data_IF_638061557348
#
_entry.id   IF_638061557348
#
_cell.length_a   1.000
_cell.length_b   1.000
_cell.length_c   1.000
_cell.angle_alpha   90.00
_cell.angle_beta   90.00
_cell.angle_gamma   90.00
#
_symmetry.space_group_name_H-M   'P 1'
#
loop_
_entity.id
_entity.type
_entity.pdbx_description
1 polymer ?
#
# COMPACT_ATOMS: atom_id res chain seq x y z
N UNK A 1 22.14 1.30 15.94
CA UNK A 1 22.45 0.22 15.89
C UNK A 1 21.58 -0.77 15.31
N UNK A 2 21.76 -2.02 14.50
CA UNK A 2 20.54 -2.31 13.81
C UNK A 2 19.61 -3.12 15.08
N UNK A 3 18.14 -3.23 14.13
CA UNK A 3 17.56 -4.02 14.62
C UNK A 3 18.24 -5.38 14.83
N UNK A 4 17.58 -6.76 15.99
CA UNK A 4 18.15 -7.99 15.62
C UNK A 4 16.66 -9.07 15.62
N UNK A 5 16.02 -8.59 16.03
CA UNK A 5 14.62 -9.07 15.82
C UNK A 5 13.18 -8.22 15.47
N UNK A 6 12.68 -8.36 14.60
CA UNK A 6 11.37 -7.61 14.26
C UNK A 6 10.09 -8.95 14.51
N UNK A 7 9.27 -7.94 15.26
CA UNK A 7 7.95 -8.27 15.41
C UNK A 7 6.17 -8.37 14.75
N UNK A 8 6.03 -9.22 13.66
CA UNK A 8 5.02 -9.09 13.06
C UNK A 8 3.85 -9.38 13.65
N UNK A 9 2.64 -8.61 14.35
CA UNK A 9 1.68 -9.05 14.84
C UNK A 9 0.51 -8.11 14.33
N UNK A 10 -0.77 -8.26 14.03
CA UNK A 10 -2.46 -7.97 14.16
C UNK A 10 -2.53 -6.80 15.16
N UNK A 11 -2.37 -5.55 14.77
CA UNK A 11 -2.32 -4.23 16.39
C UNK A 11 -3.81 -4.23 16.44
N UNK A 12 -4.82 -3.71 15.37
CA UNK A 12 -5.80 -3.50 15.74
C UNK A 12 -7.49 -4.51 15.27
N UNK A 13 -8.33 -4.44 16.05
CA UNK A 13 -9.19 -4.88 15.76
C UNK A 13 -9.60 -4.37 14.37
N UNK A 14 -10.47 -5.63 13.36
CA UNK A 14 -11.58 -5.11 12.02
C UNK A 14 -12.52 -4.29 12.57
N UNK A 15 -13.25 -4.46 13.60
CA UNK A 15 -14.45 -3.88 13.73
C UNK A 15 -14.51 -2.64 14.65
N UNK A 16 -13.00 -2.27 14.81
CA UNK A 16 -12.60 -0.91 15.48
C UNK A 16 -13.00 -0.74 17.13
N UNK A 17 -12.67 -2.43 17.76
CA UNK A 17 -12.80 -2.33 19.15
C UNK A 17 -11.56 -2.03 20.17
N UNK A 18 -10.71 -1.79 19.14
CA UNK A 18 -9.18 -1.49 20.00
C UNK A 18 -8.16 -2.48 19.32
N UNK A 19 -7.42 -2.63 20.71
CA UNK A 19 -6.08 -3.61 20.14
C UNK A 19 -6.40 -4.73 19.67
N UNK A 20 -6.26 -5.57 19.37
CA UNK A 20 -5.79 -6.80 19.41
C UNK A 20 -5.41 -7.53 20.11
N UNK A 21 -5.59 -8.93 20.60
CA UNK A 21 -4.52 -10.17 21.39
C UNK A 21 -3.59 -10.53 20.95
N UNK A 22 -3.05 -10.31 19.59
CA UNK A 22 -1.49 -10.25 18.93
C UNK A 22 -1.00 -8.98 19.40
N UNK A 23 -1.59 -8.15 19.47
CA UNK A 23 -0.14 -6.68 20.54
C UNK A 23 -0.48 -6.95 21.74
N UNK A 24 -1.04 -7.44 22.40
CA UNK A 24 -0.87 -7.52 23.70
C UNK A 24 0.48 -8.54 24.20
N UNK A 25 0.31 -10.07 23.17
CA UNK A 25 1.11 -11.04 23.27
C UNK A 25 2.60 -9.98 22.60
N UNK A 26 2.37 -9.47 21.40
CA UNK A 26 3.67 -9.10 20.73
C UNK A 26 4.18 -7.95 21.77
N UNK A 27 3.45 -6.89 22.47
CA UNK A 27 4.15 -6.35 23.49
C UNK A 27 4.54 -6.46 24.72
N UNK A 28 3.92 -7.98 25.26
CA UNK A 28 4.99 -8.62 26.28
C UNK A 28 6.00 -9.51 26.01
N UNK A 29 5.91 -9.97 24.84
CA UNK A 29 7.20 -10.29 24.19
C UNK A 29 8.51 -9.78 23.74
N UNK A 30 8.23 -8.26 23.42
CA UNK A 30 8.73 -7.16 22.95
C UNK A 30 9.41 -6.58 24.19
N UNK A 31 8.74 -6.25 25.15
CA UNK A 31 9.13 -6.33 27.00
C UNK A 31 10.20 -7.09 27.49
N UNK A 32 9.94 -8.50 27.30
CA UNK A 32 10.49 -9.72 27.79
C UNK A 32 11.98 -9.58 26.54
N UNK A 33 12.28 -9.27 25.59
CA UNK A 33 13.24 -9.36 24.72
C UNK A 33 14.06 -8.24 24.94
N UNK A 34 13.60 -6.70 25.04
CA UNK A 34 14.44 -5.92 25.06
C UNK A 34 14.71 -5.97 26.76
N UNK A 35 14.48 -6.43 27.84
CA UNK A 35 14.96 -6.49 28.74
C UNK A 35 16.03 -7.67 29.17
N UNK A 36 16.31 -8.63 28.31
CA UNK A 36 17.07 -9.70 28.06
C UNK A 36 18.41 -8.48 27.07
N UNK A 37 18.36 -7.87 26.46
CA UNK A 37 19.21 -6.88 26.30
C UNK A 37 18.87 -7.39 24.16
N UNK A 38 17.84 -7.67 23.91
CA UNK A 38 17.61 -7.66 22.30
C UNK A 38 17.07 -6.45 21.84
N UNK A 39 17.83 -5.86 20.52
CA UNK A 39 17.12 -4.77 19.87
C UNK A 39 16.08 -5.39 19.25
N UNK A 40 15.01 -5.05 19.74
CA UNK A 40 13.45 -5.25 19.14
C UNK A 40 12.79 -4.13 18.42
N UNK A 41 12.36 -4.46 16.65
CA UNK A 41 11.40 -3.56 16.24
C UNK A 41 9.75 -4.20 16.94
N UNK A 42 9.35 -2.94 16.95
CA UNK A 42 7.54 -3.05 17.66
C UNK A 42 7.02 -2.27 17.39
N UNK A 43 5.78 -2.41 16.46
CA UNK A 43 5.56 -1.04 15.95
C UNK A 43 4.14 -0.69 16.82
N UNK A 44 4.40 0.42 17.41
CA UNK A 44 3.02 1.02 18.67
C UNK A 44 2.34 2.30 17.53
N UNK A 45 2.91 2.63 16.62
CA UNK A 45 2.21 3.61 15.80
C UNK A 45 1.10 3.54 14.84
N UNK A 46 0.45 3.60 14.16
CA UNK A 46 -0.05 4.15 13.21
C UNK A 46 0.41 4.13 11.95
N UNK A 47 0.23 3.02 11.04
CA UNK A 47 0.96 3.17 9.43
C UNK A 47 0.80 4.09 8.78
N UNK A 48 0.58 5.31 9.20
CA UNK A 48 -0.12 6.84 8.38
C UNK A 48 0.75 7.73 7.64
N UNK A 49 2.45 7.23 7.87
CA UNK A 49 3.34 7.87 7.33
C UNK A 49 4.44 7.64 6.38
N UNK A 50 4.68 7.66 5.49
CA UNK A 50 5.89 7.55 4.24
C UNK A 50 7.52 7.14 5.03
N UNK A 51 7.38 8.15 5.93
CA UNK A 51 8.65 7.90 6.83
C UNK A 51 8.84 6.41 7.73
N UNK A 52 7.16 6.46 8.04
CA UNK A 52 7.32 4.98 9.28
C UNK A 52 7.39 3.59 8.15
N UNK A 53 6.73 3.37 7.03
CA UNK A 53 6.99 2.38 6.47
C UNK A 53 8.39 2.18 5.86
N UNK A 54 9.14 3.32 5.43
CA UNK A 54 10.52 2.99 5.46
C UNK A 54 11.65 2.58 7.02
N UNK A 55 10.86 3.17 7.79
CA UNK A 55 11.26 2.60 9.30
C UNK A 55 11.14 0.82 9.33
N UNK A 56 9.75 0.41 9.11
CA UNK A 56 9.58 -0.72 8.80
C UNK A 56 10.70 -1.49 8.19
N UNK A 57 10.55 -1.42 7.22
CA UNK A 57 11.24 -1.95 6.02
C UNK A 57 12.95 -2.22 6.39
N UNK A 58 12.81 -0.88 6.80
CA UNK A 58 15.15 -1.09 7.74
C UNK A 58 15.12 -2.20 8.25
N UNK A 59 14.19 -2.05 9.44
CA UNK A 59 13.81 -2.75 10.47
C UNK A 59 13.99 -4.53 10.40
N UNK A 60 12.92 -4.60 9.02
CA UNK A 60 12.97 -5.90 8.21
C UNK A 60 13.89 -6.34 7.56
N UNK A 61 14.61 -5.84 7.43
CA UNK A 61 16.21 -5.78 6.18
C UNK A 61 17.31 -5.85 7.27
N UNK A 62 17.34 -5.08 8.61
CA UNK A 62 18.36 -5.06 9.43
C UNK A 62 18.31 -6.54 10.33
N UNK A 63 16.86 -6.83 10.79
CA UNK A 63 16.61 -8.09 11.64
C UNK A 63 17.14 -9.12 10.89
N UNK A 64 17.78 -10.38 11.97
CA UNK A 64 18.26 -11.72 11.31
C UNK A 64 16.73 -12.65 11.84
N UNK A 65 15.59 -12.42 12.90
CA UNK A 65 15.24 -12.98 13.54
C UNK A 65 13.75 -12.26 13.49
N UNK A 66 12.53 -12.66 12.53
CA UNK A 66 11.39 -12.55 12.72
C UNK A 66 10.62 -13.60 13.34
N UNK A 67 9.44 -12.89 14.14
CA UNK A 67 8.41 -13.05 15.21
C UNK A 67 7.07 -12.92 14.10
N UNK A 68 6.33 -13.84 14.19
CA UNK A 68 4.77 -13.88 13.61
C UNK A 68 4.08 -14.24 14.74
N UNK A 69 3.17 -13.18 15.75
CA UNK A 69 2.18 -13.43 16.56
C UNK A 69 0.78 -13.52 16.34
N UNK A 70 0.18 -14.49 16.43
CA UNK A 70 -1.07 -14.41 15.90
C UNK A 70 -1.68 -15.43 17.03
N UNK A 71 -3.28 -15.09 17.27
CA UNK A 71 -4.25 -15.40 18.05
C UNK A 71 -5.38 -15.56 16.71
N UNK A 72 -5.60 -15.67 15.79
CA UNK A 72 -6.28 -15.91 14.74
C UNK A 72 -5.80 -16.22 13.23
N UNK A 73 -6.09 -17.43 12.64
CA UNK A 73 -5.53 -17.25 11.34
C UNK A 73 -5.80 -16.10 10.52
N UNK A 74 -7.27 -15.59 10.33
CA UNK A 74 -7.17 -14.68 9.78
C UNK A 74 -6.22 -12.69 9.82
N UNK A 75 -4.98 -13.22 11.38
CA UNK A 75 -4.23 -11.90 11.86
C UNK A 75 -2.93 -12.56 11.24
N UNK A 76 -3.00 -13.35 11.02
CA UNK A 76 -1.48 -13.60 10.74
C UNK A 76 -1.38 -13.62 8.75
N UNK A 77 -2.58 -13.79 8.36
CA UNK A 77 -2.85 -13.69 6.94
C UNK A 77 -3.06 -12.33 6.79
N UNK A 78 -3.42 -11.27 7.49
CA UNK A 78 -3.91 -9.86 7.49
C UNK A 78 -2.76 -9.12 6.42
N UNK A 79 -3.30 -8.37 5.93
CA UNK A 79 -2.55 -7.67 4.91
C UNK A 79 -0.97 -7.09 5.38
N UNK A 80 -0.84 -6.47 6.52
CA UNK A 80 0.57 -6.08 6.74
C UNK A 80 1.20 -7.05 6.96
N UNK A 81 0.80 -7.90 8.47
CA UNK A 81 1.37 -9.39 9.06
C UNK A 81 2.01 -9.77 7.92
N UNK A 82 1.39 -10.10 6.70
CA UNK A 82 1.28 -11.35 5.64
C UNK A 82 2.43 -10.32 4.69
N UNK A 83 2.63 -9.33 4.52
CA UNK A 83 3.72 -8.51 3.48
C UNK A 83 4.99 -8.53 4.24
N UNK A 84 4.23 -8.77 5.34
CA UNK A 84 5.61 -8.52 6.58
C UNK A 84 6.96 -9.93 6.41
N UNK A 85 5.82 -10.96 6.98
CA UNK A 85 6.48 -11.91 6.84
C UNK A 85 7.24 -12.64 5.30
N UNK A 86 6.34 -12.42 4.06
CA UNK A 86 6.43 -12.84 2.87
C UNK A 86 7.60 -12.05 2.57
N UNK A 87 7.97 -11.00 2.58
CA UNK A 87 9.21 -10.11 2.72
C UNK A 87 10.24 -11.06 3.05
N UNK A 88 10.14 -11.48 4.80
CA UNK A 88 11.40 -11.85 5.56
C UNK A 88 12.06 -13.29 4.70
N UNK A 89 10.78 -13.86 3.99
CA UNK A 89 10.78 -15.54 4.07
C UNK A 89 11.34 -15.39 2.63
N UNK A 90 11.03 -13.83 1.40
CA UNK A 90 11.83 -13.94 0.73
C UNK A 90 13.29 -13.80 0.56
N UNK A 91 13.82 -13.08 1.34
CA UNK A 91 15.04 -12.67 1.78
C UNK A 91 15.69 -13.80 2.26
N UNK A 92 15.38 -14.58 3.06
CA UNK A 92 15.95 -16.03 3.34
C UNK A 92 16.12 -16.58 1.89
N UNK A 93 14.85 -17.33 1.30
CA UNK A 93 15.30 -17.69 0.04
C UNK A 93 16.21 -17.20 -0.79
N UNK A 94 16.26 -15.94 -0.99
CA UNK A 94 16.91 -15.26 -1.66
C UNK A 94 18.60 -14.90 -1.24
N UNK A 95 18.84 -15.81 -0.33
CA UNK A 95 20.26 -15.79 0.75
C UNK A 95 20.85 -14.57 0.55
N UNK A 96 19.86 -13.75 1.21
CA UNK A 96 20.14 -12.17 1.38
C UNK A 96 20.29 -12.14 2.94
N UNK A 97 19.50 -12.75 3.72
CA UNK A 97 19.56 -13.15 4.95
C UNK A 97 20.12 -14.79 4.97
N UNK A 98 21.42 -15.10 5.83
CA UNK A 98 22.25 -16.57 5.44
C UNK A 98 21.76 -17.11 6.45
N UNK A 99 21.77 -16.23 7.89
CA UNK A 99 21.68 -16.66 9.22
C UNK A 99 20.07 -16.38 10.07
N UNK A 100 18.93 -15.78 8.35
CA UNK A 100 17.41 -15.68 9.03
C UNK A 100 16.71 -16.58 9.00
N UNK A 101 16.01 -16.08 10.39
CA UNK A 101 14.93 -17.53 11.02
C UNK A 101 13.39 -16.84 11.33
N UNK A 102 12.43 -17.30 10.91
CA UNK A 102 11.09 -17.19 11.13
C UNK A 102 10.71 -17.91 12.38
N UNK A 103 10.24 -17.78 13.65
CA UNK A 103 9.06 -18.40 14.54
C UNK A 103 8.03 -17.98 14.46
N UNK A 104 6.79 -18.71 14.92
CA UNK A 104 5.83 -18.37 14.98
C UNK A 104 5.51 -18.40 16.41
N UNK A 105 4.75 -17.50 16.77
CA UNK A 105 4.66 -17.31 18.94
C UNK A 105 2.73 -17.31 18.80
N UNK A 106 2.39 -18.33 19.23
CA UNK A 106 0.52 -18.87 18.71
C UNK A 106 -0.21 -18.82 19.95
N UNK A 107 -0.96 -18.14 20.17
CA UNK A 107 -2.08 -18.48 21.53
C UNK A 107 -3.80 -18.97 20.71
N UNK A 108 -4.46 -19.89 20.73
CA UNK A 108 -5.83 -19.78 20.84
C UNK A 108 -5.67 -20.64 19.47
N UNK A 109 -4.74 -20.74 18.98
CA UNK A 109 -4.53 -21.51 17.29
C UNK A 109 -3.90 -22.82 16.85
N UNK A 110 -3.50 -23.35 16.30
CA UNK A 110 -2.57 -24.26 16.26
C UNK A 110 -2.08 -24.01 14.86
N UNK A 111 -0.61 -24.95 14.41
CA UNK A 111 0.23 -24.75 13.55
C UNK A 111 -0.46 -25.53 11.76
N UNK A 112 -1.58 -25.88 12.27
CA UNK A 112 -2.34 -26.82 11.11
C UNK A 112 -3.14 -25.84 10.43
N UNK A 113 -3.42 -24.44 11.29
CA UNK A 113 -3.97 -23.31 10.91
C UNK A 113 -3.28 -22.20 10.04
N UNK A 114 -1.61 -22.42 10.10
CA UNK A 114 -0.95 -21.52 9.74
C UNK A 114 -0.85 -21.51 7.97
N UNK A 115 -0.30 -20.56 7.58
CA UNK A 115 -0.18 -20.73 5.79
C UNK A 115 0.87 -21.54 6.21
N UNK A 116 0.73 -22.39 4.36
CA UNK A 116 2.07 -23.35 3.91
C UNK A 116 3.44 -22.85 4.19
N UNK A 117 3.49 -21.61 4.07
CA UNK A 117 4.94 -20.95 4.08
C UNK A 117 5.55 -20.92 5.34
N UNK A 118 4.60 -20.73 6.71
CA UNK A 118 4.78 -20.61 8.12
C UNK A 118 4.80 -22.41 8.54
N UNK A 119 3.82 -22.81 8.07
CA UNK A 119 3.59 -24.51 8.32
C UNK A 119 4.92 -25.45 9.14
N UNK A 120 5.89 -24.79 8.24
CA UNK A 120 6.84 -26.14 8.14
C UNK A 120 8.17 -25.60 9.18
N UNK A 121 7.93 -23.91 9.85
CA UNK A 121 8.79 -23.27 10.77
C UNK A 121 8.66 -24.03 12.25
N UNK A 122 9.18 -23.25 13.00
CA UNK A 122 9.56 -23.42 14.79
C UNK A 122 8.35 -22.54 15.28
N UNK A 123 7.47 -23.38 15.92
CA UNK A 123 6.26 -22.53 15.92
C UNK A 123 6.69 -22.84 17.66
N UNK A 124 5.99 -21.57 18.16
CA UNK A 124 5.94 -21.66 20.07
C UNK A 124 4.26 -21.12 20.30
N UNK A 125 3.60 -22.32 21.53
CA UNK A 125 2.33 -21.44 21.82
C UNK A 125 2.95 -20.54 23.27
N UNK A 126 2.07 -19.62 23.57
CA UNK A 126 2.39 -18.51 23.84
C UNK A 126 2.65 -19.42 25.44
N UNK A 127 2.45 -20.35 25.99
CA UNK A 127 3.08 -20.92 27.69
C UNK A 127 4.58 -21.01 27.17
N UNK A 128 5.09 -21.19 26.06
CA UNK A 128 6.43 -21.62 25.68
C UNK A 128 7.20 -20.38 25.68
N UNK A 129 6.73 -18.94 26.01
CA UNK A 129 7.65 -18.01 26.05
C UNK A 129 8.88 -17.95 26.48
N UNK A 130 9.62 -18.38 27.50
CA UNK A 130 10.66 -18.43 28.20
C UNK A 130 11.43 -19.61 27.26
N UNK A 131 10.59 -20.21 26.31
CA UNK A 131 11.82 -21.37 25.61
C UNK A 131 11.72 -20.81 23.99
N UNK A 132 11.01 -19.41 23.64
CA UNK A 132 11.45 -18.99 22.55
C UNK A 132 12.14 -17.95 22.42
N UNK A 133 11.98 -17.09 24.07
CA UNK A 133 13.10 -16.51 24.37
C UNK A 133 14.37 -16.91 23.85
N UNK A 134 14.74 -17.77 24.99
CA UNK A 134 16.14 -19.09 24.91
C UNK A 134 16.64 -19.02 23.73
N UNK A 135 15.72 -19.90 22.88
CA UNK A 135 15.79 -19.80 21.47
C UNK A 135 16.32 -18.77 20.59
N UNK A 136 16.04 -17.48 20.83
CA UNK A 136 16.35 -16.42 20.36
C UNK A 136 17.52 -15.88 20.66
N UNK A 137 17.74 -15.88 21.75
CA UNK A 137 18.94 -15.47 22.50
C UNK A 137 20.30 -16.35 22.50
N UNK A 138 20.28 -17.50 22.12
CA UNK A 138 20.80 -18.69 21.51
C UNK A 138 21.53 -18.68 20.06
N UNK A 139 20.06 -17.91 19.35
CA UNK A 139 20.33 -17.61 17.62
C UNK A 139 21.21 -16.53 17.72
N UNK A 140 21.21 -15.48 18.54
CA UNK A 140 22.22 -14.39 18.63
C UNK A 140 23.50 -14.61 19.24
N UNK A 141 23.55 -15.80 19.57
CA UNK A 141 25.22 -16.11 20.37
C UNK A 141 25.07 -14.85 21.92
N UNK A 142 23.50 -14.63 22.47
CA UNK A 142 23.22 -14.26 23.95
C UNK A 142 23.51 -14.66 24.85
N UNK A 143 23.59 -14.59 25.92
CA UNK A 143 23.49 -15.37 27.32
C UNK A 143 22.37 -14.38 27.88
N UNK A 144 21.74 -16.00 28.63
CA UNK A 144 20.60 -15.22 28.74
C UNK A 144 20.46 -14.04 30.27
N UNK A 145 19.94 -12.86 31.11
CA UNK A 145 20.30 -12.67 32.23
C UNK A 145 20.09 -13.54 33.29
N UNK A 146 20.44 -13.25 34.51
CA UNK A 146 20.09 -14.11 35.77
C UNK A 146 19.12 -13.08 36.20
N UNK A 147 18.09 -13.63 36.85
CA UNK A 147 16.64 -12.99 37.03
C UNK A 147 17.20 -11.96 38.22
N UNK A 148 17.12 -10.63 38.10
CA UNK A 148 17.51 -9.56 39.33
C UNK A 148 15.83 -9.64 40.18
N UNK A 149 16.40 -9.55 41.57
CA UNK A 149 15.27 -9.87 42.28
C UNK A 149 14.04 -8.24 42.51
N UNK A 150 12.89 -8.46 42.68
CA UNK A 150 11.58 -8.24 41.89
C UNK A 150 11.85 -6.82 43.12
N UNK A 151 11.25 -5.73 42.50
CA UNK A 151 10.94 -4.30 43.81
C UNK A 151 9.87 -4.14 44.61
N UNK A 152 9.94 -4.39 45.47
CA UNK A 152 8.45 -4.07 46.32
C UNK A 152 7.55 -3.11 45.68
N UNK A 153 6.17 -2.94 45.68
CA UNK A 153 5.40 -2.04 45.14
C UNK A 153 5.15 -0.65 46.12
N UNK A 154 5.28 0.63 45.75
CA UNK A 154 4.94 2.08 45.87
C UNK A 154 3.45 2.61 45.60
N UNK A 155 2.90 3.05 46.72
CA UNK A 155 1.30 2.95 46.72
C UNK A 155 1.19 4.18 45.06
N UNK A 156 -0.46 3.82 44.67
CA UNK A 156 -0.79 5.02 43.94
C UNK A 156 -1.16 6.26 44.40
N UNK A 157 -1.56 7.08 43.34
CA UNK A 157 -2.09 8.51 44.03
C UNK A 157 -3.46 8.61 43.38
N UNK A 158 -4.66 8.72 44.47
CA UNK A 158 -6.28 9.11 43.51
C UNK A 158 -6.67 9.94 42.42
N UNK A 159 -7.54 9.57 41.92
CA UNK A 159 -7.79 10.73 40.65
C UNK A 159 -8.56 11.86 41.24
N UNK A 160 -8.46 12.93 40.64
CA UNK A 160 -9.17 14.24 40.43
C UNK A 160 -9.99 14.59 39.69
N UNK A 161 -11.39 14.74 40.06
CA UNK A 161 -12.20 15.15 39.16
C UNK A 161 -12.57 15.89 38.57
N UNK A 162 -12.18 16.24 37.41
CA UNK A 162 -12.99 17.74 36.29
C UNK A 162 -14.46 17.69 35.75
N UNK A 163 -14.86 18.51 36.68
CA UNK A 163 -16.31 19.10 36.03
C UNK A 163 -16.78 19.91 34.56
N UNK A 164 -17.81 19.12 34.22
CA UNK A 164 -17.99 19.92 32.89
C UNK A 164 -18.37 21.11 32.21
N UNK A 165 -17.77 22.08 31.60
CA UNK A 165 -18.35 23.06 31.52
C UNK A 165 -19.14 23.16 29.80
N UNK A 166 -20.32 24.00 30.19
CA UNK A 166 -21.21 23.99 29.25
C UNK A 166 -21.25 24.72 28.20
N UNK A 167 -22.54 24.32 26.68
CA UNK A 167 -22.29 24.56 25.38
C UNK A 167 -23.07 25.74 25.19
N UNK A 168 -22.38 26.79 24.78
CA UNK A 168 -23.45 27.84 23.86
C UNK A 168 -23.63 27.57 22.46
N UNK A 169 -24.81 27.41 21.72
CA UNK A 169 -25.28 27.51 20.39
C UNK A 169 -25.32 29.15 20.44
N UNK A 170 -25.24 29.28 19.10
CA UNK A 170 -25.17 30.53 18.32
C UNK A 170 -26.30 30.07 17.12
N UNK A 171 -27.59 31.02 17.24
CA UNK A 171 -28.79 31.15 16.39
C UNK A 171 -28.51 31.75 15.18
N UNK A 172 -29.31 31.41 13.98
CA UNK A 172 -29.17 32.06 12.67
C UNK A 172 -30.09 32.71 12.06
N UNK A 173 -29.42 34.03 11.57
CA UNK A 173 -29.21 34.87 10.37
C UNK A 173 -29.69 35.10 9.08
N UNK A 174 -30.69 35.55 8.99
CA UNK A 174 -31.38 35.42 7.93
C UNK A 174 -30.90 35.78 6.71
N UNK A 175 -31.91 35.21 5.39
CA UNK A 175 -31.62 35.30 3.79
C UNK A 175 -31.44 36.45 2.81
N UNK A 176 -30.99 37.01 2.11
CA UNK A 176 -31.39 37.67 1.15
C UNK A 176 -31.67 36.88 -0.22
N UNK A 177 -32.76 37.72 -1.18
CA UNK A 177 -33.40 36.81 -2.12
C UNK A 177 -32.27 37.47 -3.46
N UNK A 178 -32.36 36.59 -4.58
CA UNK A 178 -31.12 36.29 -5.57
C UNK A 178 -31.38 37.17 -6.65
N UNK A 179 -30.79 37.67 -7.12
CA UNK A 179 -29.75 38.57 -8.45
C UNK A 179 -29.67 37.35 -9.12
N UNK A 180 -29.98 37.77 -10.52
CA UNK A 180 -29.71 36.94 -11.55
C UNK A 180 -28.26 36.19 -12.03
N UNK A 181 -28.06 34.64 -12.08
CA UNK A 181 -26.91 34.36 -12.79
C UNK A 181 -26.44 34.88 -13.83
N UNK A 182 -24.92 34.96 -13.98
CA UNK A 182 -24.54 35.31 -15.51
C UNK A 182 -24.02 33.40 -15.71
N UNK A 183 -23.51 32.97 -16.62
CA UNK A 183 -23.31 31.37 -16.84
C UNK A 183 -22.28 31.42 -16.04
N UNK A 184 -22.44 30.45 -15.40
CA UNK A 184 -21.12 29.79 -14.22
C UNK A 184 -20.73 28.93 -15.11
N UNK A 185 -19.23 29.29 -15.28
CA UNK A 185 -17.87 28.56 -15.75
C UNK A 185 -18.12 27.76 -14.56
N UNK A 186 -18.03 26.55 -14.24
CA UNK A 186 -18.32 25.38 -13.45
C UNK A 186 -16.41 25.50 -12.92
N UNK A 187 -16.13 26.21 -12.33
CA UNK A 187 -14.78 26.09 -11.68
C UNK A 187 -14.37 24.55 -11.13
N UNK A 188 -13.33 23.96 -11.48
CA UNK A 188 -13.14 22.49 -11.44
C UNK A 188 -12.29 22.45 -10.08
N UNK A 189 -12.54 21.54 -9.62
CA UNK A 189 -11.99 21.09 -8.24
C UNK A 189 -11.84 19.83 -7.98
N UNK A 190 -10.39 19.45 -7.23
CA UNK A 190 -9.77 18.41 -6.81
C UNK A 190 -11.29 17.47 -6.60
N UNK A 191 -11.20 16.09 -6.87
CA UNK A 191 -11.98 15.24 -6.61
C UNK A 191 -13.43 15.30 -7.97
N UNK A 192 -13.64 16.58 -8.71
CA UNK A 192 -14.26 16.06 -9.71
C UNK A 192 -14.25 15.11 -10.85
N UNK A 193 -15.53 14.91 -11.63
CA UNK A 193 -15.15 14.17 -12.54
C UNK A 193 -15.53 14.62 -13.69
N UNK A 194 -14.83 14.97 -14.66
CA UNK A 194 -15.27 15.25 -15.95
C UNK A 194 -14.88 14.41 -16.93
N UNK A 195 -16.21 14.07 -18.15
CA UNK A 195 -15.88 13.79 -19.20
C UNK A 195 -14.45 14.14 -20.62
N UNK A 196 -13.43 13.39 -20.92
CA UNK A 196 -12.76 14.23 -21.94
C UNK A 196 -11.92 12.53 -22.72
N UNK A 197 -12.28 12.80 -23.91
CA UNK A 197 -11.72 11.96 -25.31
C UNK A 197 -12.73 10.40 -24.88
N UNK A 198 -12.51 9.23 -26.16
CA UNK A 198 -13.48 8.22 -25.90
C UNK A 198 -12.60 7.19 -26.03
N UNK A 199 -13.03 6.11 -25.73
CA UNK A 199 -12.30 4.97 -25.51
C UNK A 199 -13.13 3.69 -25.39
N UNK A 200 -13.03 2.17 -25.66
CA UNK A 200 -14.05 1.24 -25.63
C UNK A 200 -14.06 0.80 -24.06
N UNK A 201 -15.39 0.53 -23.86
CA UNK A 201 -15.47 0.74 -22.12
C UNK A 201 -16.74 -0.49 -22.05
N UNK A 202 -17.65 -1.02 -22.86
CA UNK A 202 -18.38 -2.02 -23.16
C UNK A 202 -18.08 -3.15 -23.32
N UNK A 203 -18.59 -4.56 -23.33
CA UNK A 203 -18.01 -5.81 -23.21
C UNK A 203 -17.92 -5.94 -25.03
N UNK A 204 -18.61 -5.38 -25.86
CA UNK A 204 -18.47 -5.25 -27.50
C UNK A 204 -17.89 -4.16 -27.96
N UNK A 205 -16.70 -3.33 -27.41
CA UNK A 205 -15.86 -2.65 -27.43
C UNK A 205 -17.01 -1.04 -27.97
N UNK A 206 -17.81 -1.34 -26.90
CA UNK A 206 -18.94 0.20 -27.40
C UNK A 206 -17.73 1.31 -27.25
N UNK A 207 -17.30 2.40 -27.87
CA UNK A 207 -16.96 3.91 -27.53
C UNK A 207 -17.62 4.45 -26.62
N UNK A 208 -17.28 4.80 -25.38
CA UNK A 208 -17.78 5.66 -24.75
C UNK A 208 -17.05 6.74 -24.06
N UNK A 209 -17.58 8.29 -23.51
CA UNK A 209 -16.55 9.26 -23.22
C UNK A 209 -15.76 8.38 -21.90
N UNK A 210 -14.85 8.78 -21.80
CA UNK A 210 -13.83 8.47 -21.12
C UNK A 210 -14.12 9.63 -19.21
N UNK A 211 -14.34 8.97 -18.80
CA UNK A 211 -14.18 9.56 -17.13
C UNK A 211 -12.96 9.98 -16.80
N UNK A 212 -12.49 10.82 -16.14
CA UNK A 212 -11.74 11.54 -15.63
C UNK A 212 -11.90 11.89 -14.14
N UNK A 213 -10.78 11.36 -13.18
CA UNK A 213 -11.00 12.33 -11.63
C UNK A 213 -9.64 13.48 -11.49
N UNK A 214 -10.12 14.55 -11.36
CA UNK A 214 -9.36 15.46 -10.48
C UNK A 214 -8.46 15.34 -9.91
N UNK A 215 -7.13 14.99 -9.60
CA UNK A 215 -6.24 14.66 -8.70
C UNK A 215 -5.45 16.04 -8.22
N UNK A 216 -5.75 16.88 -9.35
CA UNK A 216 -4.63 18.59 -8.73
C UNK A 216 -4.35 19.67 -9.64
N UNK A 217 -4.78 20.67 -9.36
CA UNK A 217 -5.22 21.90 -9.75
C UNK A 217 -3.93 22.78 -9.82
N UNK A 218 -3.05 22.82 -10.76
CA UNK A 218 -1.49 23.74 -10.55
C UNK A 218 -1.11 24.32 -11.96
N UNK A 219 -0.85 25.60 -11.62
CA UNK A 219 -0.68 26.03 -12.66
C UNK A 219 -1.17 26.65 -14.30
N UNK A 220 -2.84 26.70 -13.76
CA UNK A 220 -3.64 27.09 -15.15
C UNK A 220 -3.84 25.47 -15.78
N UNK A 221 -2.95 24.38 -15.22
CA UNK A 221 -3.53 22.68 -15.49
C UNK A 221 -4.26 22.12 -14.28
N UNK A 222 -5.29 21.23 -14.65
CA UNK A 222 -5.32 19.89 -14.32
C UNK A 222 -4.70 18.69 -14.18
N UNK A 223 -4.27 17.83 -13.21
CA UNK A 223 -3.76 16.51 -13.51
C UNK A 223 -5.16 15.81 -13.12
N UNK A 224 -4.99 14.75 -14.30
CA UNK A 224 -6.60 13.88 -14.05
C UNK A 224 -6.41 12.61 -14.57
N UNK A 225 -7.34 11.54 -14.09
CA UNK A 225 -6.85 10.22 -14.00
C UNK A 225 -7.90 9.58 -14.19
N UNK A 226 -7.76 8.51 -14.84
CA UNK A 226 -9.21 7.64 -14.97
C UNK A 226 -9.61 6.96 -13.79
N UNK A 227 -11.17 7.33 -14.17
CA UNK A 227 -12.18 6.70 -13.06
C UNK A 227 -12.17 5.47 -12.70
N UNK A 228 -12.02 4.62 -14.00
CA UNK A 228 -12.08 3.14 -13.99
C UNK A 228 -11.03 2.57 -14.56
N UNK A 229 -10.36 1.22 -14.89
CA UNK A 229 -9.05 0.71 -15.61
C UNK A 229 -10.06 0.55 -16.61
N UNK A 230 -9.05 1.41 -17.78
CA UNK A 230 -9.66 1.39 -19.07
C UNK A 230 -9.01 -0.10 -20.50
N UNK A 231 -8.25 -0.58 -20.29
CA UNK A 231 -7.90 -1.75 -20.72
C UNK A 231 -6.87 -2.52 -19.66
N UNK A 232 -6.28 -3.83 -20.03
CA UNK A 232 -5.51 -4.65 -20.16
C UNK A 232 -3.99 -4.76 -20.92
N UNK A 233 -2.75 -4.51 -20.30
CA UNK A 233 -1.76 -4.47 -21.47
C UNK A 233 -0.55 -4.49 -20.52
N UNK A 234 0.21 -5.43 -20.38
CA UNK A 234 1.58 -6.01 -19.91
C UNK A 234 1.80 -4.52 -19.60
N UNK A 235 3.33 -4.11 -18.48
CA UNK A 235 3.99 -3.09 -18.26
C UNK A 235 5.09 -3.30 -19.48
N UNK A 236 5.49 -4.61 -19.50
CA UNK A 236 6.64 -5.07 -20.88
C UNK A 236 6.13 -6.21 -21.72
N UNK A 237 5.28 -6.37 -22.34
CA UNK A 237 5.50 -7.27 -23.72
C UNK A 237 6.58 -8.70 -23.24
N UNK A 238 7.78 -8.18 -22.86
CA UNK A 238 8.68 -9.31 -22.59
C UNK A 238 9.20 -8.99 -21.39
N UNK A 239 9.07 -10.35 -20.65
CA UNK A 239 9.39 -10.32 -19.34
C UNK A 239 10.90 -9.95 -19.31
N UNK A 240 11.61 -8.98 -19.16
CA UNK A 240 12.73 -8.40 -18.90
C UNK A 240 13.15 -7.52 -18.21
N UNK A 241 14.38 -6.96 -17.87
CA UNK A 241 14.60 -5.75 -16.93
C UNK A 241 14.15 -4.69 -18.30
N UNK A 242 13.66 -3.79 -17.45
CA UNK A 242 12.83 -3.04 -17.96
C UNK A 242 12.79 -1.66 -16.86
N UNK A 243 12.52 -0.26 -17.38
CA UNK A 243 11.86 1.01 -16.89
C UNK A 243 11.07 1.63 -17.29
N UNK A 244 10.50 2.45 -16.68
CA UNK A 244 9.32 3.42 -17.68
C UNK A 244 9.75 3.80 -19.08
N UNK A 245 10.94 4.66 -19.03
CA UNK A 245 11.49 4.98 -20.35
C UNK A 245 11.57 3.65 -21.20
N UNK A 246 11.78 2.23 -21.20
CA UNK A 246 12.44 1.82 -22.07
C UNK A 246 10.74 0.42 -22.40
N UNK A 247 9.78 0.62 -21.12
CA UNK A 247 8.59 -0.53 -21.09
C UNK A 247 7.78 0.00 -22.35
N UNK A 248 7.03 -1.37 -22.83
CA UNK A 248 6.03 -0.76 -23.87
C UNK A 248 4.38 -0.39 -23.70
N UNK A 249 4.21 -0.54 -22.36
CA UNK A 249 3.31 -0.03 -21.42
C UNK A 249 3.64 1.61 -22.04
N UNK A 250 4.51 2.13 -21.65
CA UNK A 250 4.79 3.71 -21.96
C UNK A 250 4.41 4.31 -23.28
N UNK A 251 5.11 3.37 -24.28
CA UNK A 251 5.43 3.63 -25.97
C UNK A 251 3.44 3.36 -26.31
N UNK A 252 2.44 2.87 -25.34
CA UNK A 252 1.39 2.43 -26.01
C UNK A 252 0.57 3.41 -25.18
N UNK A 253 0.79 3.91 -24.24
CA UNK A 253 -0.06 5.38 -24.10
C UNK A 253 0.63 6.50 -24.41
N UNK A 254 1.31 6.49 -25.06
CA UNK A 254 1.52 7.85 -25.93
C UNK A 254 1.51 7.81 -27.44
N UNK A 255 1.35 6.76 -27.68
CA UNK A 255 1.26 6.62 -29.58
C UNK A 255 -0.33 6.19 -29.10
N UNK A 256 -0.20 4.92 -28.78
CA UNK A 256 -1.97 3.98 -29.95
C UNK A 256 -2.91 4.40 -28.69
N UNK A 257 -3.04 4.64 -27.24
CA UNK A 257 -4.23 5.00 -26.58
C UNK A 257 -4.07 6.57 -26.47
N UNK A 258 -3.34 7.25 -27.03
CA UNK A 258 -3.07 8.92 -27.38
C UNK A 258 -4.17 9.51 -28.68
N UNK A 259 -4.06 8.31 -29.80
CA UNK A 259 -4.35 8.78 -30.75
C UNK A 259 -5.84 8.02 -30.86
N UNK A 260 -6.04 6.90 -30.44
CA UNK A 260 -7.67 6.19 -30.01
C UNK A 260 -8.75 6.99 -29.47
N UNK A 261 -8.02 7.52 -28.50
CA UNK A 261 -8.77 8.10 -27.45
C UNK A 261 -8.82 9.60 -27.39
N UNK A 262 -8.24 10.13 -28.25
CA UNK A 262 -8.25 11.95 -28.51
C UNK A 262 -8.45 12.32 -29.76
N UNK A 263 -9.54 13.41 -29.85
CA UNK A 263 -9.22 14.30 -30.96
C UNK A 263 -7.74 14.78 -31.20
N UNK A 264 -7.49 15.39 -32.49
CA UNK A 264 -6.76 16.18 -32.61
C UNK A 264 -6.47 17.63 -31.78
N UNK A 265 -7.66 18.08 -31.52
CA UNK A 265 -8.15 19.39 -30.75
C UNK A 265 -8.12 18.92 -28.79
N UNK A 266 -8.34 17.75 -28.84
CA UNK A 266 -8.45 17.31 -27.04
C UNK A 266 -6.90 17.17 -26.79
N UNK A 267 -6.26 16.77 -27.99
CA UNK A 267 -4.94 16.24 -27.62
C UNK A 267 -3.78 17.34 -27.70
N UNK A 268 -4.15 18.55 -28.52
CA UNK A 268 -3.41 20.24 -28.49
C UNK A 268 -3.66 20.56 -26.78
N UNK A 269 -4.86 20.06 -26.31
CA UNK A 269 -4.85 20.23 -24.65
C UNK A 269 -4.12 19.63 -24.14
N UNK A 270 -3.60 18.43 -24.22
CA UNK A 270 -2.87 17.65 -22.85
C UNK A 270 -1.12 18.14 -23.30
N UNK A 271 -0.87 18.25 -21.90
CA UNK A 271 0.62 19.22 -21.86
C UNK A 271 1.54 17.95 -21.86
N UNK A 272 2.75 17.90 -22.95
CA UNK A 272 3.91 17.28 -22.37
C UNK A 272 4.47 17.64 -21.47
N UNK A 273 4.84 16.60 -20.57
CA UNK A 273 5.03 17.13 -18.96
C UNK A 273 6.62 15.99 -18.98
N UNK A 274 7.36 16.47 -18.13
CA UNK A 274 8.74 16.12 -17.89
C UNK A 274 8.54 15.12 -16.61
N UNK A 275 8.68 14.08 -16.67
CA UNK A 275 8.64 12.69 -15.57
C UNK A 275 9.87 12.12 -14.81
N UNK A 276 9.97 12.10 -13.41
CA UNK A 276 11.03 11.64 -12.71
C UNK A 276 10.90 10.55 -12.49
N UNK A 277 11.81 9.30 -12.79
CA UNK A 277 11.42 8.24 -12.76
C UNK A 277 12.65 7.88 -11.56
N UNK A 278 12.60 8.13 -10.66
CA UNK A 278 13.23 7.80 -9.24
C UNK A 278 13.45 6.43 -9.23
N UNK A 279 14.67 5.98 -8.21
CA UNK A 279 14.78 4.40 -7.91
C UNK A 279 13.87 4.28 -6.74
N UNK A 280 13.29 3.17 -6.93
CA UNK A 280 11.99 2.75 -6.01
C UNK A 280 12.33 2.93 -4.43
N UNK A 281 11.87 3.30 -4.02
CA UNK A 281 12.18 3.58 -2.44
C UNK A 281 12.50 2.30 -1.57
N UNK A 282 11.97 1.01 -1.81
CA UNK A 282 12.17 0.15 -1.08
C UNK A 282 13.77 -0.18 -1.18
N UNK A 283 14.09 -0.43 -0.42
CA UNK A 283 15.58 -0.78 0.11
C UNK A 283 16.32 -1.57 -0.93
N UNK A 284 15.62 -2.31 -1.51
CA UNK A 284 16.24 -3.54 -3.12
C UNK A 284 16.01 -3.02 -4.04
N UNK A 285 15.35 -1.77 -4.17
CA UNK A 285 14.71 -0.89 -5.39
C UNK A 285 15.17 -0.90 -6.44
N UNK A 286 14.22 -1.53 -7.55
CA UNK A 286 15.69 -0.97 -9.12
C UNK A 286 15.39 0.23 -9.43
N UNK A 287 16.61 0.84 -10.11
CA UNK A 287 16.67 2.41 -11.08
C UNK A 287 15.13 2.22 -11.95
N UNK A 288 14.75 3.59 -11.63
CA UNK A 288 13.84 3.95 -12.29
C UNK A 288 13.88 4.27 -13.70
N UNK A 289 14.92 4.99 -14.01
CA UNK A 289 15.58 4.94 -15.35
C UNK A 289 16.20 6.72 -15.54
N UNK A 290 15.84 7.12 -16.43
CA UNK A 290 16.39 8.10 -16.74
C UNK A 290 14.77 9.25 -17.20
N UNK A 291 14.81 10.32 -17.38
CA UNK A 291 13.57 11.47 -17.14
C UNK A 291 13.01 10.95 -18.42
N UNK A 292 11.81 11.62 -18.55
CA UNK A 292 10.95 11.07 -19.63
C UNK A 292 10.05 12.03 -19.98
N UNK A 293 9.85 12.53 -21.12
CA UNK A 293 8.79 13.32 -21.70
C UNK A 293 7.58 12.50 -22.29
N UNK A 294 6.10 12.18 -21.67
CA UNK A 294 5.11 11.77 -21.72
C UNK A 294 3.80 13.39 -21.60
N UNK A 295 3.33 12.37 -22.68
CA UNK A 295 1.58 13.37 -22.70
C UNK A 295 0.82 12.67 -21.88
N UNK A 296 1.00 11.51 -21.59
CA UNK A 296 0.07 9.95 -21.03
C UNK A 296 1.16 9.37 -20.15
N UNK A 297 0.20 9.14 -18.85
CA UNK A 297 1.58 8.17 -18.02
C UNK A 297 0.65 7.65 -17.12
N UNK A 298 1.42 6.61 -16.59
CA UNK A 298 1.13 5.77 -15.18
C UNK A 298 1.52 6.89 -13.93
N UNK A 299 0.95 6.40 -12.57
CA UNK A 299 1.48 7.89 -11.71
C UNK A 299 2.82 6.85 -11.08
N UNK A 300 3.60 7.78 -10.51
CA UNK A 300 4.23 6.63 -9.66
C UNK A 300 4.00 6.44 -8.29
N UNK A 301 4.66 6.17 -7.78
CA UNK A 301 5.00 5.44 -6.18
C UNK A 301 4.12 6.68 -5.51
N UNK A 302 4.99 7.81 -5.28
CA UNK A 302 5.48 9.30 -4.91
C UNK A 302 3.68 9.63 -5.20
N UNK A 303 3.03 9.78 -6.80
CA UNK A 303 1.98 10.18 -7.19
C UNK A 303 0.74 9.51 -6.42
N UNK A 304 0.97 8.41 -6.77
CA UNK A 304 -0.27 7.26 -6.25
C UNK A 304 -0.42 7.57 -4.41
N UNK A 305 0.83 7.98 -3.72
CA UNK A 305 0.64 8.04 -1.95
C UNK A 305 0.21 9.90 -2.15
N UNK A 306 0.73 10.56 -3.34
CA UNK A 306 0.32 12.00 -2.38
C UNK A 306 -0.80 12.24 -2.63
N UNK A 307 -1.61 11.84 -4.16
CA UNK A 307 -2.92 12.63 -4.32
C UNK A 307 -4.28 11.65 -3.76
N UNK A 308 -3.98 10.61 -3.65
CA UNK A 308 -5.05 10.15 -3.32
C UNK A 308 -4.96 9.77 -1.38
N UNK A 309 -6.06 10.37 -1.31
CA UNK A 309 -6.33 10.24 0.62
C UNK A 309 -5.88 9.31 1.15
N UNK A 310 -7.02 8.05 0.55
CA UNK A 310 -6.22 6.11 1.39
C UNK A 310 -6.50 5.60 0.03
N UNK A 311 -6.13 4.79 0.67
CA UNK A 311 -6.41 3.12 0.11
C UNK A 311 -7.68 2.80 -0.80
N UNK A 312 -8.65 3.29 0.12
CA UNK A 312 -10.10 2.83 -0.89
C UNK A 312 -9.99 4.35 -1.77
N UNK A 313 -9.62 5.55 -2.03
CA UNK A 313 -9.67 6.19 -3.28
C UNK A 313 -8.91 5.91 -4.25
N UNK A 314 -7.79 5.00 -4.15
CA UNK A 314 -7.12 4.45 -5.21
C UNK A 314 -7.70 3.37 -5.79
N UNK A 315 -8.30 2.30 -4.93
CA UNK A 315 -9.13 1.56 -5.53
C UNK A 315 -9.76 1.71 -7.17
N UNK A 316 -9.65 1.14 -8.32
CA UNK A 316 -10.36 1.40 -9.21
C UNK A 316 -11.11 -0.31 -10.23
N UNK A 317 -12.22 0.11 -10.27
CA UNK A 317 -12.88 -1.01 -11.57
C UNK A 317 -12.76 -1.20 -12.93
N UNK A 318 -12.25 -2.21 -13.44
CA UNK A 318 -12.42 -2.67 -14.70
C UNK A 318 -13.46 -2.36 -15.58
N UNK A 319 -13.17 -1.48 -16.78
CA UNK A 319 -14.40 -1.74 -17.35
C UNK A 319 -14.81 -2.95 -18.54
N UNK A 320 -15.79 -3.30 -18.70
CA UNK A 320 -16.74 -4.61 -19.35
C UNK A 320 -15.50 -5.07 -20.48
N UNK A 321 -14.81 -3.86 -21.20
CA UNK A 321 -13.76 -3.69 -22.31
C UNK A 321 -12.66 -4.57 -22.04
N UNK A 322 -11.43 -3.45 -20.63
CA UNK A 322 -10.67 -4.13 -20.04
C UNK A 322 -10.77 -5.80 -19.29
N UNK A 323 -11.75 -6.18 -18.83
CA UNK A 323 -12.27 -7.40 -18.39
C UNK A 323 -11.91 -8.25 -19.60
N UNK A 324 -12.78 -7.94 -20.69
CA UNK A 324 -12.77 -8.82 -21.91
C UNK A 324 -11.14 -8.94 -22.18
N UNK A 325 -10.29 -7.82 -22.78
CA UNK A 325 -9.27 -7.80 -22.58
C UNK A 325 -8.22 -8.57 -21.44
N UNK A 326 -8.17 -8.76 -20.45
CA UNK A 326 -7.68 -9.35 -19.52
C UNK A 326 -7.23 -9.05 -18.01
N UNK A 327 -8.27 -7.76 -17.68
CA UNK A 327 -7.78 -7.34 -16.48
C UNK A 327 -8.63 -7.77 -15.45
N UNK A 328 -7.39 -8.49 -14.29
CA UNK A 328 -8.05 -8.83 -13.08
C UNK A 328 -9.43 -8.16 -12.55
N UNK A 329 -9.80 -8.91 -12.29
CA UNK A 329 -11.30 -8.87 -11.53
C UNK A 329 -11.46 -9.28 -9.95
N UNK A 330 -11.34 -9.06 -8.77
CA UNK A 330 -11.32 -9.60 -7.50
C UNK A 330 -12.22 -9.95 -6.78
N UNK A 331 -12.72 -10.94 -6.59
CA UNK A 331 -13.48 -11.65 -5.67
C UNK A 331 -14.20 -11.57 -4.48
N UNK A 332 -12.83 -10.67 -3.91
CA UNK A 332 -13.06 -10.57 -2.47
C UNK A 332 -13.42 -8.62 -1.96
N UNK A 333 -12.99 -8.16 -2.77
CA UNK A 333 -13.24 -6.53 -2.98
C UNK A 333 -13.76 -5.71 -3.97
N UNK A 334 -14.78 -4.92 -3.14
CA UNK A 334 -15.66 -4.19 -4.15
C UNK A 334 -16.21 -3.12 -3.20
N UNK A 335 -16.40 -2.33 -4.54
CA UNK A 335 -16.67 -0.63 -3.96
C UNK A 335 -18.40 -0.95 -3.56
N UNK A 336 -18.47 0.25 -2.41
CA UNK A 336 -19.94 -0.08 -2.10
C UNK A 336 -21.27 -0.12 -2.67
N UNK A 337 -21.26 -0.11 -4.09
CA UNK A 337 -22.12 -0.39 -5.42
C UNK A 337 -22.01 -1.95 -6.08
N UNK A 338 -21.41 -2.66 -5.28
CA UNK A 338 -20.79 -3.80 -5.76
C UNK A 338 -20.25 -4.23 -7.00
N UNK A 339 -19.28 -2.71 -7.55
CA UNK A 339 -18.51 -3.05 -8.87
C UNK A 339 -17.35 -3.15 -8.43
N UNK A 340 -16.93 -4.97 -8.34
CA UNK A 340 -15.41 -5.57 -8.11
C UNK A 340 -14.38 -4.55 -8.46
N UNK A 341 -13.35 -4.73 -8.05
CA UNK A 341 -12.02 -3.86 -8.27
C UNK A 341 -11.01 -5.13 -9.37
N UNK A 342 -9.98 -4.23 -10.02
CA UNK A 342 -9.19 -4.85 -10.03
C UNK A 342 -7.54 -4.06 -9.60
N UNK A 343 -6.55 -4.76 -9.85
CA UNK A 343 -5.42 -3.81 -9.42
C UNK A 343 -4.47 -3.27 -10.71
N UNK A 344 -3.83 -2.62 -10.60
CA UNK A 344 -3.32 -1.54 -11.96
C UNK A 344 -1.75 -0.91 -11.87
N UNK A 345 -0.83 -0.75 -13.00
CA UNK A 345 0.37 -0.62 -13.00
C UNK A 345 0.59 1.09 -12.32
N UNK A 346 1.59 1.11 -12.25
CA UNK A 346 2.46 2.56 -11.28
C UNK A 346 3.37 2.35 -12.55
N UNK A 347 4.01 3.43 -12.60
CA UNK A 347 5.36 3.79 -13.58
C UNK A 347 6.27 3.21 -12.60
N UNK A 348 6.65 3.44 -11.29
CA UNK A 348 7.62 2.76 -11.22
C UNK A 348 8.19 1.86 -10.62
N UNK A 349 9.68 1.16 -11.05
CA UNK A 349 10.08 0.08 -10.83
C UNK A 349 9.55 -0.69 -9.57
N UNK A 350 9.76 -1.71 -9.88
CA UNK A 350 9.90 -3.01 -8.08
C UNK A 350 10.86 -2.72 -7.55
N UNK A 351 10.69 -3.75 -6.96
CA UNK A 351 12.17 -4.66 -5.87
C UNK A 351 13.31 -4.73 -7.19
N UNK A 352 12.97 -5.38 -8.72
CA UNK A 352 13.82 -5.82 -9.57
C UNK A 352 13.61 -5.36 -10.51
N UNK A 353 14.08 -5.20 -11.73
CA UNK A 353 14.50 -4.31 -12.82
C UNK A 353 13.26 -5.36 -13.45
N UNK A 354 12.38 -6.58 -13.41
CA UNK A 354 11.56 -6.77 -13.91
C UNK A 354 10.54 -7.47 -13.29
N UNK A 355 10.09 -6.03 -12.37
CA UNK A 355 9.06 -5.71 -11.51
C UNK A 355 8.70 -4.45 -11.64
N UNK A 356 7.72 -4.14 -11.84
CA UNK A 356 6.97 -2.27 -11.64
C UNK A 356 5.63 -2.32 -10.52
N UNK A 357 6.55 -1.59 -9.91
CA UNK A 357 5.19 -1.14 -8.92
C UNK A 357 3.56 -0.81 -9.42
N UNK A 358 3.05 -1.63 -8.92
CA UNK A 358 1.34 -1.66 -8.52
C UNK A 358 0.52 -1.05 -7.44
N UNK A 359 -0.95 -0.63 -8.03
CA UNK A 359 -2.15 -0.67 -6.88
C UNK A 359 -2.72 -1.90 -7.00
N UNK A 360 -2.91 -2.29 -5.53
CA UNK A 360 -3.56 -3.50 -5.17
C UNK A 360 -5.04 -3.68 -6.05
N UNK A 361 -5.92 -4.25 -5.79
CA UNK A 361 -7.23 -4.42 -5.19
C UNK A 361 -7.81 -3.86 -4.59
N UNK A 362 -7.39 -3.50 -3.29
CA UNK A 362 -7.91 -3.19 -2.24
C UNK A 362 -6.87 -1.48 -2.51
N UNK A 363 -6.43 -0.88 -3.13
CA UNK A 363 -6.37 0.31 -3.08
C UNK A 363 -4.49 0.49 -2.71
N UNK A 364 -4.01 -0.26 -2.08
CA UNK A 364 -2.32 -0.45 -1.24
C UNK A 364 -1.63 -0.21 -2.43
N UNK A 365 -0.87 0.26 -1.94
CA UNK A 365 0.41 0.68 -3.18
C UNK A 365 1.53 -0.34 -3.14
N UNK A 366 1.65 -1.52 -4.16
CA UNK A 366 2.60 -2.39 -3.65
C UNK A 366 4.06 -1.80 -4.65
N UNK A 367 4.91 -2.06 -3.52
CA UNK A 367 6.17 -1.02 -3.64
C UNK A 367 7.30 -2.66 -4.45
N UNK A 368 6.72 -3.71 -3.93
CA UNK A 368 7.62 -4.31 -4.44
C UNK A 368 7.49 -5.18 -5.91
N UNK A 369 6.41 -5.09 -6.32
CA UNK A 369 6.27 -4.87 -7.97
C UNK A 369 5.49 -6.51 -8.47
N UNK A 370 5.19 -6.39 -9.34
CA UNK A 370 4.63 -7.63 -10.09
C UNK A 370 5.29 -7.66 -11.39
N UNK A 371 5.60 -8.69 -11.87
CA UNK A 371 6.06 -9.25 -12.85
C UNK A 371 5.80 -7.96 -14.35
N UNK A 372 6.77 -7.84 -15.26
CA UNK A 372 6.63 -6.91 -15.70
C UNK A 372 5.61 -7.05 -17.21
N UNK A 373 5.62 -9.00 -17.42
CA UNK A 373 5.22 -9.24 -18.36
C UNK A 373 3.59 -10.36 -18.27
N UNK A 374 3.24 -9.41 -17.17
CA UNK A 374 1.57 -10.19 -17.15
C UNK A 374 0.62 -9.18 -16.99
N UNK A 375 -0.01 -9.82 -18.14
CA UNK A 375 -1.40 -9.68 -18.76
C UNK A 375 -2.45 -8.81 -18.01
N UNK A 376 -2.91 -8.95 -16.93
CA UNK A 376 -3.80 -8.97 -16.09
C UNK A 376 -4.00 -7.75 -15.18
N UNK A 377 -2.50 -7.16 -15.37
CA UNK A 377 -2.92 -5.19 -14.93
C UNK A 377 -3.52 -4.62 -15.96
N UNK A 378 -4.21 -4.17 -15.11
CA UNK A 378 -5.28 -2.96 -15.22
C UNK A 378 -4.23 -1.63 -15.59
N UNK A 379 -4.71 -0.89 -16.89
CA UNK A 379 -4.33 0.24 -16.89
C UNK A 379 -5.24 1.59 -16.63
N UNK A 380 -4.71 2.35 -15.70
CA UNK A 380 -5.31 3.59 -15.44
C UNK A 380 -4.21 4.82 -15.57
N UNK A 381 -4.45 5.69 -16.85
CA UNK A 381 -3.78 6.46 -17.46
C UNK A 381 -3.91 7.92 -16.63
N UNK A 382 -2.58 8.59 -16.75
CA UNK A 382 -3.34 9.89 -16.07
C UNK A 382 -2.29 11.34 -16.97
N UNK A 383 -2.55 12.00 -16.63
CA UNK A 383 -2.03 13.40 -18.02
C UNK A 383 -2.77 15.12 -17.30
N UNK A 384 -1.69 15.47 -17.76
CA UNK A 384 -1.93 17.05 -17.51
C UNK A 384 -2.91 17.47 -18.50
N UNK A 385 -3.94 18.49 -18.19
CA UNK A 385 -4.99 19.12 -19.17
C UNK A 385 -5.03 20.35 -19.06
N UNK A 386 -4.18 21.19 -19.84
CA UNK A 386 -4.55 23.14 -19.98
C UNK A 386 -5.87 23.39 -19.97
N UNK A 387 -6.17 23.80 -18.99
CA UNK A 387 -7.53 24.68 -18.92
C UNK A 387 -7.91 25.71 -19.47
#
# INVERSE_FOLDING_TARGET
MPYEVFISFKRNAPDGSGKTRDFQLAADLHRTLTDAGVKVFFSERDLSTSAFIREIYRALDEATIQIVVGTKPEYVISEWVHAEWETFLSAIFGKRKKNGEIYTYLEGMTVDQLPLELYNRQSFDSSQKSLLVSRILNHLGKTAPQPKPKPVPEPKPKPVEQKPVAKQQPQPVSQPQPAQKPASYKILRVGDKIPFGRYPQGENGEVQPLMWRVLALESGRALLITDDLIDAVPYSEEYKKVTWETCTLRKWMNNDFLRAAFSSEEQARIATVTNLNPKNPSLFGARGGNLTQDRVFALSIEEAEKFFRSDNDRMAAPTAYAIKRGAYVSDNYSFKNRKKTGWWWLRSPGGDGCLAAYVLTRGYVDQIGYGVGNHGGGVRPAFWLNL
#
